data_IF_190824173176
#
_entry.id   IF_190824173176
#
_cell.length_a   1.000
_cell.length_b   1.000
_cell.length_c   1.000
_cell.angle_alpha   90.00
_cell.angle_beta   90.00
_cell.angle_gamma   90.00
#
_symmetry.space_group_name_H-M   'P 1'
#
loop_
_entity.id
_entity.type
_entity.pdbx_description
1 polymer ?
#
# COMPACT_ATOMS: atom_id res chain seq x y z
N UNK A 1 42.34 -27.94 1.02
CA UNK A 1 41.04 -26.96 2.21
C UNK A 1 40.00 -26.19 1.08
N UNK A 2 39.01 -26.92 1.55
CA UNK A 2 37.78 -26.17 0.38
C UNK A 2 37.60 -25.29 0.86
N UNK A 3 37.45 -24.16 0.62
CA UNK A 3 36.84 -22.69 1.03
C UNK A 3 35.86 -22.45 1.56
N UNK A 4 35.07 -22.05 2.33
CA UNK A 4 34.02 -22.21 2.89
C UNK A 4 32.61 -21.10 1.83
N UNK A 5 31.94 -21.92 1.43
CA UNK A 5 31.47 -21.27 0.32
C UNK A 5 30.53 -19.36 0.91
N UNK A 6 31.03 -18.79 1.09
CA UNK A 6 30.45 -17.28 1.11
C UNK A 6 28.80 -17.41 1.21
N UNK A 7 28.32 -17.31 2.75
CA UNK A 7 27.20 -17.20 2.95
C UNK A 7 26.53 -15.80 2.01
N UNK A 8 25.52 -15.91 1.77
CA UNK A 8 25.13 -14.81 0.74
C UNK A 8 24.06 -14.61 1.80
N UNK A 9 24.83 -13.43 2.43
CA UNK A 9 23.74 -12.57 3.26
C UNK A 9 22.33 -12.46 2.88
N UNK A 10 21.30 -12.12 3.27
CA UNK A 10 20.06 -11.83 3.20
C UNK A 10 19.41 -10.63 4.18
N UNK A 11 18.94 -9.95 3.94
CA UNK A 11 18.34 -8.71 4.43
C UNK A 11 16.94 -9.19 4.98
N UNK A 12 16.52 -8.65 5.84
CA UNK A 12 15.07 -8.85 6.87
C UNK A 12 14.58 -7.41 6.99
N UNK A 13 13.41 -7.10 6.42
CA UNK A 13 12.95 -6.50 7.05
C UNK A 13 12.16 -6.63 8.52
N UNK A 14 11.99 -6.04 9.25
CA UNK A 14 11.84 -5.59 10.83
C UNK A 14 10.83 -4.30 10.89
N UNK A 15 9.31 -4.50 11.54
CA UNK A 15 8.20 -3.52 11.67
C UNK A 15 7.74 -3.87 12.61
N UNK A 16 7.35 -3.04 13.73
CA UNK A 16 6.85 -3.05 14.61
C UNK A 16 5.85 -1.67 15.33
N UNK A 17 5.06 -1.75 15.45
CA UNK A 17 4.06 -0.78 16.66
C UNK A 17 4.05 -1.45 18.12
N UNK A 18 4.11 -0.16 18.83
CA UNK A 18 3.46 -0.45 20.07
C UNK A 18 3.26 1.03 21.21
N UNK A 19 2.50 0.65 22.72
CA UNK A 19 2.35 1.98 23.32
C UNK A 19 3.64 2.72 23.99
N UNK A 20 3.96 4.12 23.14
CA UNK A 20 5.00 4.74 23.29
C UNK A 20 5.54 4.98 24.78
N UNK A 21 7.13 4.78 24.77
CA UNK A 21 7.40 4.58 26.34
C UNK A 21 9.02 4.57 26.14
N UNK A 22 9.21 4.89 27.26
CA UNK A 22 10.85 4.91 27.68
C UNK A 22 12.03 3.76 27.23
N UNK A 23 12.93 3.79 26.65
CA UNK A 23 13.66 3.11 26.17
C UNK A 23 13.08 1.53 25.36
N UNK A 24 12.52 1.57 24.43
CA UNK A 24 11.92 1.03 23.19
C UNK A 24 13.06 0.87 22.50
N UNK A 25 13.52 1.57 21.87
CA UNK A 25 14.52 1.67 21.05
C UNK A 25 16.02 0.67 21.38
N UNK A 26 15.78 1.37 23.08
CA UNK A 26 17.47 0.56 23.99
C UNK A 26 17.19 -0.44 24.01
N UNK A 27 16.21 -1.35 24.29
CA UNK A 27 15.88 -2.64 24.31
C UNK A 27 15.83 -3.49 23.04
N UNK A 28 14.84 -2.91 21.89
CA UNK A 28 14.88 -3.58 20.60
C UNK A 28 16.54 -3.19 20.31
N UNK A 29 17.21 -2.28 20.24
CA UNK A 29 18.46 -2.63 19.37
C UNK A 29 19.62 -3.42 20.45
N UNK A 30 19.42 -3.36 21.77
CA UNK A 30 20.08 -4.55 22.16
C UNK A 30 19.80 -5.76 21.93
N UNK A 31 18.36 -6.15 22.34
CA UNK A 31 18.18 -7.68 21.73
C UNK A 31 18.66 -7.80 19.96
N UNK A 32 18.58 -6.80 19.13
CA UNK A 32 19.59 -7.13 17.47
C UNK A 32 20.45 -7.27 17.80
N UNK A 33 21.22 -6.75 18.50
CA UNK A 33 22.76 -6.39 19.02
C UNK A 33 23.34 -7.91 19.77
N UNK A 34 22.54 -8.42 20.21
CA UNK A 34 23.42 -9.32 21.35
C UNK A 34 22.86 -10.53 20.24
N UNK A 35 21.82 -10.76 19.24
CA UNK A 35 21.69 -11.60 18.41
C UNK A 35 22.31 -11.50 17.10
N UNK A 36 23.19 -10.58 17.00
CA UNK A 36 24.01 -9.85 15.92
C UNK A 36 23.27 -9.86 14.35
N UNK A 37 22.10 -9.60 14.70
CA UNK A 37 21.50 -8.58 13.71
C UNK A 37 21.83 -7.08 13.28
N UNK A 38 22.83 -7.29 12.65
CA UNK A 38 23.65 -5.97 11.46
C UNK A 38 22.62 -5.19 10.97
N UNK A 39 22.29 -4.02 11.95
CA UNK A 39 21.24 -3.11 11.35
C UNK A 39 21.79 -2.16 10.05
N UNK A 40 21.14 -2.43 8.91
CA UNK A 40 21.44 -1.39 8.04
C UNK A 40 20.76 0.02 8.14
N UNK A 41 19.20 -0.59 8.23
CA UNK A 41 18.40 1.20 8.16
C UNK A 41 17.79 1.14 9.63
N UNK A 42 17.17 2.19 9.57
CA UNK A 42 16.33 2.22 11.15
C UNK A 42 15.42 3.51 11.19
N UNK A 43 14.40 3.64 10.78
CA UNK A 43 13.26 4.83 11.25
C UNK A 43 12.21 4.38 12.08
N UNK A 44 11.97 5.53 12.97
CA UNK A 44 11.22 5.20 13.37
C UNK A 44 10.38 6.60 14.12
N UNK A 45 9.15 6.59 14.87
CA UNK A 45 8.43 7.50 14.90
C UNK A 45 7.45 7.23 16.53
N UNK A 46 7.43 8.54 17.27
CA UNK A 46 6.61 8.64 18.25
C UNK A 46 5.48 9.57 18.29
N UNK A 47 4.34 8.87 17.73
CA UNK A 47 3.31 10.44 17.95
C UNK A 47 2.49 10.45 19.16
N UNK A 48 2.95 11.89 19.69
CA UNK A 48 2.61 12.23 20.94
C UNK A 48 0.53 12.39 21.21
N UNK A 49 0.03 11.79 20.05
CA UNK A 49 -1.37 12.28 20.35
C UNK A 49 -1.98 11.28 20.42
N UNK A 50 -1.47 9.68 19.76
CA UNK A 50 -1.87 8.82 20.20
C UNK A 50 -1.24 7.70 20.95
N UNK A 51 -0.29 8.05 21.68
CA UNK A 51 0.98 7.69 22.45
C UNK A 51 1.00 6.42 22.16
N UNK A 52 1.86 6.18 20.63
CA UNK A 52 1.59 5.08 19.95
C UNK A 52 3.15 5.39 19.07
N UNK A 53 4.21 4.22 19.87
CA UNK A 53 5.44 4.12 18.89
C UNK A 53 5.61 3.42 17.52
N UNK A 54 5.95 3.83 16.69
CA UNK A 54 6.53 2.86 14.89
C UNK A 54 7.55 2.83 14.98
N UNK A 55 8.35 1.77 14.47
CA UNK A 55 9.77 1.50 13.75
C UNK A 55 9.30 0.91 12.73
N UNK A 56 10.56 0.85 11.42
CA UNK A 56 10.96 0.01 10.73
C UNK A 56 12.47 0.19 10.62
N UNK A 57 13.23 -1.63 10.90
CA UNK A 57 13.99 -1.39 10.41
C UNK A 57 14.78 -2.61 9.48
N UNK A 58 15.46 -2.60 8.74
CA UNK A 58 16.60 -3.34 7.70
C UNK A 58 17.57 -4.16 8.50
N UNK A 59 17.64 -5.14 8.68
CA UNK A 59 19.00 -5.95 8.49
C UNK A 59 19.48 -7.11 8.26
N UNK A 60 20.58 -7.26 8.20
CA UNK A 60 21.62 -8.28 7.57
C UNK A 60 21.36 -9.34 8.61
N UNK A 61 21.99 -10.71 8.07
CA UNK A 61 22.21 -11.91 8.76
C UNK A 61 23.01 -12.27 9.18
N UNK A 62 24.54 -11.87 8.00
CA UNK A 62 25.93 -12.37 7.64
C UNK A 62 26.38 -12.57 9.55
N UNK A 63 26.14 -11.52 9.94
CA UNK A 63 27.14 -12.24 11.57
C UNK A 63 26.25 -12.72 12.68
N UNK A 64 24.58 -12.81 12.07
CA UNK A 64 23.54 -13.29 12.81
C UNK A 64 23.98 -14.43 13.77
N UNK A 65 23.59 -14.60 15.26
CA UNK A 65 23.65 -16.02 16.02
C UNK A 65 22.69 -17.25 15.63
N UNK A 66 22.87 -17.26 15.06
CA UNK A 66 21.54 -18.41 15.03
C UNK A 66 20.18 -18.32 13.81
N UNK A 67 19.64 -18.61 13.98
CA UNK A 67 18.35 -18.60 12.72
C UNK A 67 17.47 -17.09 12.67
N UNK A 68 16.93 -16.60 12.16
CA UNK A 68 16.12 -15.65 11.94
C UNK A 68 14.75 -16.13 12.90
N UNK A 69 14.55 -17.41 12.73
CA UNK A 69 13.18 -17.91 14.13
C UNK A 69 13.89 -18.12 15.07
N UNK A 70 14.84 -18.30 15.98
CA UNK A 70 15.74 -17.91 17.40
C UNK A 70 15.26 -16.51 17.33
N UNK A 71 15.86 -15.47 16.60
CA UNK A 71 15.81 -14.34 16.50
C UNK A 71 13.98 -13.78 17.04
N UNK A 72 13.38 -14.21 16.21
CA UNK A 72 11.58 -14.34 16.34
C UNK A 72 11.17 -14.44 17.56
N UNK A 73 11.63 -15.53 17.58
CA UNK A 73 11.78 -16.44 19.55
C UNK A 73 12.06 -15.57 20.50
N UNK A 74 13.11 -14.69 20.33
CA UNK A 74 13.70 -14.45 21.71
C UNK A 74 12.86 -12.61 21.20
N UNK A 75 12.59 -12.14 20.47
CA UNK A 75 11.86 -11.14 20.20
C UNK A 75 10.36 -11.00 20.57
N UNK A 76 9.63 -12.49 20.55
CA UNK A 76 8.41 -12.61 21.28
C UNK A 76 8.23 -12.76 22.42
N UNK A 77 9.43 -12.72 23.30
CA UNK A 77 9.25 -12.21 24.72
C UNK A 77 9.42 -11.22 24.94
N UNK A 78 10.12 -9.97 24.38
CA UNK A 78 10.31 -8.74 24.25
C UNK A 78 8.85 -8.02 24.07
N UNK A 79 8.19 -8.12 23.13
CA UNK A 79 7.11 -7.95 21.68
C UNK A 79 5.95 -8.04 23.54
N UNK A 80 5.85 -9.02 24.02
CA UNK A 80 4.99 -9.37 25.07
C UNK A 80 5.06 -8.43 26.32
N UNK A 81 6.12 -7.62 26.10
CA UNK A 81 7.14 -7.10 27.49
C UNK A 81 6.79 -5.84 27.03
N UNK A 82 6.54 -5.18 25.70
CA UNK A 82 6.38 -3.96 25.14
C UNK A 82 5.07 -3.78 24.76
N UNK A 83 4.22 -4.66 24.66
CA UNK A 83 2.97 -4.94 23.89
C UNK A 83 3.24 -4.88 22.18
N UNK A 84 4.41 -5.22 22.02
CA UNK A 84 4.11 -4.84 20.89
C UNK A 84 4.08 -5.54 19.60
N UNK A 85 3.01 -5.21 18.56
CA UNK A 85 2.72 -6.13 17.12
C UNK A 85 3.85 -5.73 16.23
N UNK A 86 4.47 -6.95 15.65
CA UNK A 86 5.74 -6.76 14.70
C UNK A 86 5.31 -7.67 13.64
N UNK A 87 6.13 -7.70 13.09
CA UNK A 87 6.50 -8.75 11.84
C UNK A 87 7.95 -8.65 11.41
N UNK A 88 8.40 -9.60 10.89
CA UNK A 88 10.24 -9.88 10.30
C UNK A 88 9.53 -10.57 9.25
N UNK A 89 10.35 -10.13 7.45
CA UNK A 89 10.41 -10.45 6.52
C UNK A 89 11.30 -10.98 5.54
N UNK A 90 11.86 -11.56 4.78
CA UNK A 90 12.88 -11.40 4.04
C UNK A 90 12.23 -9.82 3.20
N UNK A 91 13.71 -8.83 2.86
CA UNK A 91 13.50 -8.01 2.62
C UNK A 91 13.43 -7.52 0.78
N UNK A 92 13.32 -8.73 0.15
CA UNK A 92 13.31 -9.00 -1.08
C UNK A 92 11.49 -10.08 -1.24
N UNK A 93 10.85 -9.98 0.07
CA UNK A 93 9.64 -10.60 -0.09
C UNK A 93 8.57 -9.68 -0.73
N UNK A 94 7.97 -10.18 -2.20
CA UNK A 94 6.59 -9.03 -2.74
C UNK A 94 5.81 -9.77 -2.23
N UNK A 95 4.93 -8.79 -1.93
CA UNK A 95 3.49 -9.32 -1.42
C UNK A 95 2.72 -9.69 -2.83
N UNK A 96 1.68 -10.23 -2.64
CA UNK A 96 0.52 -10.35 -3.61
C UNK A 96 -0.53 -9.30 -3.64
N UNK A 97 -0.38 -8.70 -4.69
CA UNK A 97 -1.27 -7.51 -5.23
C UNK A 97 -2.64 -7.88 -6.27
N UNK A 98 -4.45 -8.01 -6.17
CA UNK A 98 -5.15 -7.92 -6.58
C UNK A 98 -5.50 -6.75 -7.18
N UNK A 99 -5.61 -6.49 -8.70
CA UNK A 99 -5.49 -5.07 -8.79
C UNK A 99 -7.46 -4.46 -9.49
N UNK A 100 -8.16 -3.88 -8.94
CA UNK A 100 -9.49 -3.56 -9.45
C UNK A 100 -9.69 -2.42 -10.44
N UNK A 101 -9.91 -2.12 -11.55
CA UNK A 101 -9.92 -1.37 -12.53
C UNK A 101 -11.69 -1.70 -13.11
N UNK A 102 -11.77 -0.51 -13.51
CA UNK A 102 -12.98 -0.24 -14.99
C UNK A 102 -13.23 0.18 -15.98
N UNK A 103 -12.89 1.38 -16.58
CA UNK A 103 -12.56 1.66 -17.96
C UNK A 103 -11.28 2.33 -17.82
N UNK A 104 -11.11 3.28 -17.24
CA UNK A 104 -9.86 4.25 -17.21
C UNK A 104 -8.71 2.91 -16.64
N UNK A 105 -7.82 3.12 -17.73
CA UNK A 105 -6.54 2.58 -17.65
C UNK A 105 -5.42 3.08 -17.16
N UNK A 106 -5.18 4.50 -16.94
CA UNK A 106 -3.86 5.55 -16.73
C UNK A 106 -3.62 4.84 -15.40
N UNK A 107 -4.06 4.62 -13.95
CA UNK A 107 -3.53 4.01 -13.03
C UNK A 107 -2.76 3.00 -13.24
N UNK A 108 -3.72 2.02 -13.80
CA UNK A 108 -3.18 0.35 -13.92
C UNK A 108 -2.41 0.16 -15.01
N UNK A 109 -2.01 1.40 -15.72
CA UNK A 109 -0.97 1.28 -17.20
C UNK A 109 0.18 1.54 -16.51
N UNK A 110 0.49 2.33 -15.77
CA UNK A 110 1.92 3.01 -14.73
C UNK A 110 1.97 2.00 -13.71
N UNK A 111 1.04 1.12 -13.03
CA UNK A 111 1.65 0.04 -12.25
C UNK A 111 1.87 -1.08 -13.15
N UNK A 112 1.67 -1.23 -14.32
CA UNK A 112 2.14 -2.56 -14.65
C UNK A 112 3.43 -2.11 -15.43
N UNK A 113 3.52 -0.92 -16.21
CA UNK A 113 4.83 -0.76 -16.30
C UNK A 113 5.78 -0.43 -15.24
N UNK A 114 5.59 -0.08 -14.37
CA UNK A 114 6.62 -0.21 -13.36
C UNK A 114 6.56 -1.15 -12.47
N UNK A 115 5.93 -2.19 -12.76
CA UNK A 115 5.97 -4.08 -11.65
C UNK A 115 6.86 -4.60 -12.90
N UNK A 116 6.67 -4.48 -14.31
CA UNK A 116 7.53 -5.01 -15.41
C UNK A 116 9.04 -4.37 -14.93
N UNK A 117 9.07 -3.18 -14.91
CA UNK A 117 10.54 -2.51 -15.10
C UNK A 117 11.08 -2.70 -13.68
N UNK A 118 11.00 -3.40 -12.63
CA UNK A 118 11.43 -4.34 -11.36
C UNK A 118 11.36 -3.21 -10.81
N UNK A 119 10.35 -1.85 -10.59
CA UNK A 119 10.61 -0.41 -9.91
C UNK A 119 9.10 -0.64 -8.56
N UNK A 120 8.32 -1.68 -8.89
CA UNK A 120 7.19 -2.51 -7.70
C UNK A 120 7.78 -3.56 -7.41
N UNK A 121 8.02 -3.88 -6.17
CA UNK A 121 8.28 -5.14 -5.45
C UNK A 121 7.11 -6.01 -5.08
N UNK A 122 6.11 -6.19 -6.00
CA UNK A 122 4.99 -7.10 -5.75
C UNK A 122 4.72 -8.08 -6.30
N UNK A 123 4.24 -8.78 -6.53
CA UNK A 123 3.34 -9.90 -6.99
C UNK A 123 1.88 -9.44 -7.73
N UNK A 124 1.76 -9.29 -8.85
CA UNK A 124 0.42 -8.91 -9.32
C UNK A 124 -0.70 -11.14 -9.49
N UNK A 125 -1.33 -10.90 -9.55
CA UNK A 125 -1.95 -11.64 -8.97
C UNK A 125 -3.16 -12.08 -9.78
N UNK A 126 -3.57 -10.85 -10.53
CA UNK A 126 -4.91 -10.77 -11.07
C UNK A 126 -5.36 -9.53 -11.32
N UNK A 127 -6.19 -9.26 -12.56
CA UNK A 127 -6.42 -8.09 -12.53
C UNK A 127 -8.29 -8.20 -12.46
N UNK A 128 -8.97 -7.71 -11.70
CA UNK A 128 -10.54 -7.78 -12.00
C UNK A 128 -11.04 -6.68 -12.72
N UNK A 129 -12.00 -6.46 -13.57
CA UNK A 129 -12.51 -5.62 -13.46
C UNK A 129 -14.22 -5.65 -14.11
N UNK A 130 -15.02 -4.86 -13.93
CA UNK A 130 -16.52 -4.79 -14.47
C UNK A 130 -16.69 -4.61 -15.97
N UNK A 131 -15.94 -4.25 -16.38
CA UNK A 131 -15.61 -3.95 -17.75
C UNK A 131 -14.75 -4.89 -18.45
N UNK A 132 -14.87 -4.77 -19.65
CA UNK A 132 -13.90 -5.41 -20.61
C UNK A 132 -12.19 -4.53 -21.30
N UNK A 133 -12.39 -3.76 -21.17
CA UNK A 133 -11.70 -2.34 -21.45
C UNK A 133 -10.56 -2.47 -21.64
N UNK A 134 -9.33 -3.03 -20.22
CA UNK A 134 -8.39 -2.98 -19.96
C UNK A 134 -8.22 -5.05 -20.38
N UNK A 135 -8.66 -5.72 -20.68
CA UNK A 135 -8.44 -6.70 -20.72
C UNK A 135 -6.90 -6.74 -21.81
N UNK A 136 -6.92 -6.22 -22.88
CA UNK A 136 -5.75 -6.75 -23.77
C UNK A 136 -4.39 -5.93 -23.55
N UNK A 137 -5.02 -5.02 -22.27
CA UNK A 137 -3.56 -4.44 -22.12
C UNK A 137 -2.85 -5.70 -20.70
N UNK A 138 -4.20 -5.76 -20.09
CA UNK A 138 -3.37 -6.90 -18.60
C UNK A 138 -3.12 -8.46 -19.44
N UNK A 139 -4.03 -8.97 -20.77
CA UNK A 139 -3.43 -10.04 -20.94
C UNK A 139 -1.82 -10.16 -21.47
N UNK A 140 -1.71 -8.86 -22.38
CA UNK A 140 -0.32 -8.59 -23.10
C UNK A 140 1.10 -8.57 -22.10
N UNK A 141 0.64 -8.59 -20.80
CA UNK A 141 1.70 -8.60 -19.98
C UNK A 141 1.85 -9.69 -18.73
N UNK A 142 0.47 -11.08 -19.30
CA UNK A 142 0.63 -12.33 -19.31
C UNK A 142 -0.07 -12.57 -17.51
N UNK A 143 -0.89 -10.85 -17.33
CA UNK A 143 -1.42 -11.34 -15.97
C UNK A 143 -3.12 -11.93 -16.35
N UNK A 144 -3.53 -12.84 -15.08
CA UNK A 144 -5.09 -13.17 -15.42
C UNK A 144 -5.99 -11.90 -14.93
N UNK A 145 -6.81 -11.74 -16.36
CA UNK A 145 -7.59 -10.89 -16.36
C UNK A 145 -9.13 -11.63 -15.67
N UNK A 146 -9.81 -11.09 -14.87
CA UNK A 146 -11.04 -11.83 -14.54
C UNK A 146 -12.49 -10.50 -14.94
N UNK A 147 -13.31 -10.90 -15.91
CA UNK A 147 -14.51 -9.62 -15.54
C UNK A 147 -15.78 -10.52 -15.15
N UNK A 148 -16.13 -9.67 -14.05
CA UNK A 148 -16.72 -9.86 -13.05
C UNK A 148 -17.95 -8.00 -13.14
N UNK A 149 -19.20 -8.39 -14.10
CA UNK A 149 -19.72 -7.81 -14.39
C UNK A 149 -20.57 -7.03 -13.17
N UNK A 150 -21.10 -5.43 -13.20
CA UNK A 150 -21.90 -5.48 -11.92
C UNK A 150 -23.12 -4.99 -12.72
N UNK A 151 -24.40 -4.78 -11.98
CA UNK A 151 -25.38 -4.05 -12.06
C UNK A 151 -26.21 -3.94 -10.24
N UNK A 152 -27.03 -3.15 -10.46
CA UNK A 152 -27.33 -3.42 -8.77
C UNK A 152 -28.04 -4.07 -8.10
N UNK A 153 -28.56 -5.04 -8.97
CA UNK A 153 -29.23 -6.43 -8.41
C UNK A 153 -28.24 -7.36 -7.86
N UNK A 154 -26.71 -7.60 -8.91
CA UNK A 154 -25.81 -8.78 -8.81
C UNK A 154 -24.47 -8.32 -7.91
N UNK A 155 -24.35 -6.80 -7.29
CA UNK A 155 -23.43 -6.12 -6.24
C UNK A 155 -22.79 -7.24 -5.67
N UNK A 156 -23.84 -7.52 -4.61
CA UNK A 156 -23.16 -8.76 -3.45
C UNK A 156 -22.73 -9.83 -4.07
N UNK A 157 -23.02 -10.74 -5.11
CA UNK A 157 -23.08 -11.56 -5.66
C UNK A 157 -21.39 -11.18 -6.27
N UNK A 158 -20.96 -10.36 -7.05
CA UNK A 158 -19.91 -9.56 -7.40
C UNK A 158 -18.51 -9.02 -6.57
N UNK A 159 -19.30 -8.72 -5.67
CA UNK A 159 -18.01 -8.46 -4.42
C UNK A 159 -18.05 -9.60 -3.60
N UNK A 160 -18.39 -10.73 -3.39
CA UNK A 160 -18.05 -12.02 -3.22
C UNK A 160 -17.17 -12.74 -4.03
N UNK A 161 -17.42 -12.52 -5.09
CA UNK A 161 -16.51 -13.56 -6.56
C UNK A 161 -14.80 -12.73 -6.15
N UNK A 162 -14.36 -11.67 -5.84
CA UNK A 162 -13.73 -10.70 -5.83
C UNK A 162 -13.23 -10.88 -4.37
N UNK A 163 -14.02 -11.12 -3.63
CA UNK A 163 -12.94 -11.47 -1.96
C UNK A 163 -12.69 -13.09 -2.08
N UNK A 164 -13.41 -13.74 -2.74
CA UNK A 164 -13.01 -15.28 -2.90
C UNK A 164 -11.49 -15.62 -3.99
N UNK A 165 -11.58 -14.68 -5.02
CA UNK A 165 -10.36 -14.36 -5.48
C UNK A 165 -9.66 -14.06 -4.75
N UNK A 166 -10.05 -12.88 -4.23
CA UNK A 166 -8.44 -12.24 -3.15
C UNK A 166 -7.92 -13.51 -2.49
N UNK A 167 -9.06 -14.27 -1.00
CA UNK A 167 -8.50 -15.15 -0.74
C UNK A 167 -8.10 -16.17 -1.32
N UNK A 168 -8.10 -16.69 -2.66
CA UNK A 168 -7.85 -18.01 -2.98
C UNK A 168 -6.79 -17.62 -3.97
N UNK A 169 -6.31 -16.95 -4.63
CA UNK A 169 -4.84 -15.69 -4.87
C UNK A 169 -4.00 -16.06 -4.02
N UNK A 170 -4.09 -15.84 -2.30
CA UNK A 170 -3.51 -15.06 -1.50
C UNK A 170 -2.96 -13.78 -1.40
N UNK A 171 -3.97 -13.27 -1.69
CA UNK A 171 -3.54 -11.44 -2.20
C UNK A 171 -3.68 -11.22 -0.60
N UNK A 172 -2.78 -10.26 -0.88
CA UNK A 172 -2.52 -8.97 0.51
C UNK A 172 -3.24 -7.63 0.37
N UNK A 173 -3.38 -7.22 -0.79
CA UNK A 173 -3.51 -5.89 -0.90
C UNK A 173 -4.39 -6.29 -2.00
N UNK A 174 -5.43 -5.44 -1.90
CA UNK A 174 -6.56 -4.74 -3.26
C UNK A 174 -5.88 -3.70 -3.39
N UNK A 175 -5.55 -3.05 -4.58
CA UNK A 175 -5.50 -1.84 -5.36
C UNK A 175 -6.65 -1.52 -6.20
N UNK A 176 -7.68 -0.55 -5.69
CA UNK A 176 -8.48 0.26 -6.45
C UNK A 176 -8.23 1.40 -7.57
N UNK A 177 -7.85 0.95 -8.60
CA UNK A 177 -6.69 1.79 -9.55
C UNK A 177 -8.07 2.05 -10.85
N UNK A 178 -9.08 2.95 -10.19
CA UNK A 178 -9.85 4.02 -10.46
C UNK A 178 -10.95 2.71 -11.13
N UNK A 179 -11.45 1.70 -9.96
CA UNK A 179 -12.71 0.87 -9.96
C UNK A 179 -13.91 2.06 -9.68
N UNK A 180 -14.50 2.33 -10.57
CA UNK A 180 -15.59 3.26 -9.86
C UNK A 180 -17.12 2.38 -9.47
N UNK A 181 -16.77 1.70 -8.29
CA UNK A 181 -17.97 0.96 -7.83
C UNK A 181 -17.44 1.29 -5.82
N UNK A 182 -18.42 1.79 -5.45
CA UNK A 182 -18.34 2.16 -4.03
C UNK A 182 -18.93 0.44 -3.55
N UNK A 183 -17.30 0.42 -2.73
CA UNK A 183 -17.64 -0.84 -1.86
C UNK A 183 -18.85 -0.95 -0.68
N UNK A 184 -19.10 -2.26 -0.71
CA UNK A 184 -20.19 -2.52 0.34
C UNK A 184 -19.37 -2.68 1.86
N UNK A 185 -20.11 -1.65 3.02
CA UNK A 185 -19.62 -1.56 4.47
C UNK A 185 -18.85 -3.20 4.79
N UNK A 186 -19.86 -4.20 4.34
CA UNK A 186 -19.06 -5.55 4.85
C UNK A 186 -17.84 -5.72 3.87
N UNK A 187 -17.75 -5.25 2.29
CA UNK A 187 -16.28 -5.49 1.88
C UNK A 187 -15.04 -4.85 2.48
N UNK A 188 -15.58 -3.21 3.12
CA UNK A 188 -14.40 -2.22 3.26
C UNK A 188 -14.09 -3.15 4.33
N UNK A 189 -14.93 -3.37 5.72
CA UNK A 189 -14.50 -4.41 6.83
C UNK A 189 -13.35 -5.15 6.42
N UNK A 190 -13.88 -5.94 5.72
CA UNK A 190 -13.17 -7.49 5.48
C UNK A 190 -11.95 -6.99 4.73
N UNK A 191 -11.49 -5.85 4.14
CA UNK A 191 -10.42 -5.41 3.74
C UNK A 191 -9.90 -4.44 4.74
N UNK A 192 -9.92 -4.29 5.99
CA UNK A 192 -9.47 -2.97 6.57
C UNK A 192 -7.82 -2.94 6.42
N UNK A 193 -7.49 -2.09 6.29
CA UNK A 193 -6.22 -1.91 6.18
C UNK A 193 -5.27 -2.89 4.77
N UNK A 194 -5.98 -3.30 3.82
CA UNK A 194 -5.54 -4.39 2.78
C UNK A 194 -6.09 -3.79 1.30
N UNK A 195 -6.95 -2.68 1.46
CA UNK A 195 -7.30 -2.08 0.05
C UNK A 195 -7.19 -0.91 0.15
N UNK A 196 -6.45 -0.15 -1.02
CA UNK A 196 -5.88 1.01 -1.15
C UNK A 196 -6.63 1.62 -2.36
N UNK A 197 -7.41 2.62 -1.89
CA UNK A 197 -7.88 3.66 -3.54
C UNK A 197 -7.13 4.53 -3.40
N UNK A 198 -7.35 4.88 -5.16
CA UNK A 198 -7.03 6.44 -5.53
C UNK A 198 -8.33 7.05 -5.90
N UNK A 199 -8.47 8.39 -5.04
CA UNK A 199 -9.33 9.43 -5.52
C UNK A 199 -8.61 10.30 -6.46
N UNK A 200 -9.93 10.76 -6.99
CA UNK A 200 -9.31 11.97 -8.29
C UNK A 200 -9.34 13.50 -7.78
N UNK A 201 -9.39 13.66 -6.54
CA UNK A 201 -8.72 15.30 -5.94
C UNK A 201 -8.05 15.52 -4.74
N UNK A 202 -7.95 16.36 -4.17
CA UNK A 202 -7.00 16.27 -3.26
C UNK A 202 -8.00 16.67 -2.16
N UNK A 203 -7.79 15.15 -1.20
CA UNK A 203 -8.61 15.61 -0.14
C UNK A 203 -8.62 16.50 1.36
N UNK A 204 -9.41 16.52 1.59
CA UNK A 204 -10.69 16.67 1.23
C UNK A 204 -11.91 17.13 0.80
N UNK A 205 -10.91 18.31 -0.25
CA UNK A 205 -11.72 19.18 -1.10
C UNK A 205 -12.61 18.17 -2.29
N UNK A 206 -13.54 18.81 -2.89
CA UNK A 206 -13.80 18.35 -4.08
C UNK A 206 -14.26 17.05 -4.14
N UNK A 207 -15.90 16.62 -3.14
CA UNK A 207 -16.08 15.14 -3.36
C UNK A 207 -17.03 15.30 -4.41
N UNK A 208 -17.39 14.23 -5.01
CA UNK A 208 -18.33 13.81 -5.73
C UNK A 208 -17.71 14.13 -7.39
N UNK A 209 -18.63 13.89 -8.70
CA UNK A 209 -18.34 13.71 -9.67
C UNK A 209 -17.99 14.86 -10.31
N UNK A 210 -16.91 15.03 -11.38
CA UNK A 210 -16.54 15.65 -12.25
C UNK A 210 -15.26 16.69 -11.20
N UNK A 211 -14.50 16.24 -10.12
CA UNK A 211 -14.06 17.32 -9.78
C UNK A 211 -12.78 18.00 -10.37
N UNK A 212 -12.70 17.56 -11.41
CA UNK A 212 -11.43 18.77 -12.52
C UNK A 212 -12.48 19.92 -12.86
N UNK A 213 -13.87 19.89 -13.07
CA UNK A 213 -14.52 20.69 -13.97
C UNK A 213 -15.39 21.46 -12.47
N UNK A 214 -15.50 20.96 -11.73
CA UNK A 214 -15.56 21.80 -10.47
C UNK A 214 -14.52 22.56 -9.89
N UNK A 215 -13.20 22.49 -10.00
CA UNK A 215 -11.95 22.98 -9.95
C UNK A 215 -11.65 24.13 -10.87
N UNK A 216 -12.08 23.76 -12.19
CA UNK A 216 -11.68 24.87 -13.16
C UNK A 216 -12.81 25.94 -13.15
N UNK A 217 -14.03 25.50 -12.54
CA UNK A 217 -15.57 26.76 -12.60
C UNK A 217 -14.91 27.49 -11.53
N UNK A 218 -14.22 26.82 -10.01
CA UNK A 218 -13.91 28.02 -8.57
C UNK A 218 -12.78 28.47 -9.34
N UNK A 219 -11.45 28.19 -10.34
CA UNK A 219 -10.60 28.90 -10.67
C UNK A 219 -9.16 28.70 -9.76
N UNK A 220 -9.49 27.42 -9.43
CA UNK A 220 -8.23 26.86 -8.24
C UNK A 220 -6.93 27.07 -8.44
N UNK A 221 -5.46 27.15 -8.49
CA UNK A 221 -4.64 27.15 -8.43
C UNK A 221 -3.70 25.59 -7.98
N UNK A 222 -4.41 24.80 -7.85
CA UNK A 222 -3.93 23.24 -7.60
C UNK A 222 -5.21 22.64 -7.58
N UNK A 223 -4.39 21.41 -8.25
CA UNK A 223 -5.22 20.34 -8.29
C UNK A 223 -4.81 19.01 -7.69
N UNK A 224 -5.08 17.64 -7.69
CA UNK A 224 -4.34 17.01 -7.13
C UNK A 224 -5.04 15.35 -7.02
N UNK A 225 -4.40 14.15 -6.42
CA UNK A 225 -5.04 12.95 -6.17
C UNK A 225 -4.62 12.72 -4.78
N UNK A 226 -5.68 11.73 -4.03
CA UNK A 226 -5.24 11.26 -3.09
C UNK A 226 -5.41 9.44 -3.24
N UNK A 227 -3.94 8.62 -2.42
CA UNK A 227 -3.66 7.71 -2.20
C UNK A 227 -4.37 7.17 -0.95
N UNK A 228 -5.20 6.31 -0.36
CA UNK A 228 -5.79 6.24 1.08
C UNK A 228 -6.27 4.68 1.34
N UNK A 229 -5.88 4.58 2.39
CA UNK A 229 -6.89 3.37 3.06
C UNK A 229 -8.65 3.23 2.43
N UNK A 230 -8.83 2.07 2.24
CA UNK A 230 -10.58 2.16 1.75
C UNK A 230 -11.03 1.98 3.42
N UNK A 231 -12.19 2.26 3.61
CA UNK A 231 -13.17 2.23 4.84
C UNK A 231 -14.42 2.05 4.66
N UNK A 232 -15.28 1.86 5.49
CA UNK A 232 -17.01 2.25 5.42
C UNK A 232 -17.11 3.83 4.74
N UNK A 233 -16.80 4.22 5.06
CA UNK A 233 -17.06 5.75 4.99
C UNK A 233 -16.28 6.45 3.75
N UNK A 234 -17.18 6.44 2.48
CA UNK A 234 -16.63 6.80 1.47
C UNK A 234 -15.61 8.72 1.70
N UNK A 235 -14.47 7.85 0.49
CA UNK A 235 -13.19 8.94 0.66
C UNK A 235 -13.18 9.03 1.61
N UNK A 236 -12.82 8.49 3.06
CA UNK A 236 -12.58 9.55 4.44
C UNK A 236 -11.17 8.43 5.23
N UNK A 237 -11.05 7.34 4.49
CA UNK A 237 -9.82 6.60 4.69
C UNK A 237 -8.43 7.40 4.93
N UNK A 238 -7.79 6.43 6.15
CA UNK A 238 -6.22 7.26 6.12
C UNK A 238 -5.38 7.11 4.94
N UNK A 239 -5.06 8.85 4.91
CA UNK A 239 -4.30 9.20 3.60
C UNK A 239 -3.01 8.45 3.74
N UNK A 240 -2.36 7.99 2.67
CA UNK A 240 -0.95 7.29 2.16
C UNK A 240 -0.69 8.51 1.75
N UNK A 241 -0.43 8.87 0.26
CA UNK A 241 0.19 9.89 -0.17
C UNK A 241 -1.24 11.08 -0.82
N UNK A 242 -0.25 12.14 -1.18
CA UNK A 242 -1.17 13.00 -1.70
C UNK A 242 -0.15 13.99 -3.03
N UNK A 243 -0.38 13.52 -4.23
CA UNK A 243 0.03 14.14 -5.27
C UNK A 243 -0.48 15.63 -5.74
N UNK A 244 0.30 16.74 -5.96
CA UNK A 244 -0.77 18.02 -5.73
C UNK A 244 0.61 18.90 -7.50
N UNK A 245 0.07 19.38 -8.05
CA UNK A 245 -0.07 20.10 -9.09
C UNK A 245 -0.62 21.37 -9.32
N UNK A 246 0.57 22.46 -9.39
CA UNK A 246 0.22 23.69 -9.78
C UNK A 246 -0.42 23.69 -10.87
N UNK A 247 -1.62 24.31 -11.12
CA UNK A 247 -2.19 25.05 -12.62
C UNK A 247 -2.75 26.48 -12.77
N UNK A 248 -3.06 26.94 -13.62
CA UNK A 248 -3.10 28.62 -13.85
C UNK A 248 -4.57 28.42 -14.78
N UNK A 249 -4.81 29.68 -15.15
CA UNK A 249 -6.12 30.49 -15.68
C UNK A 249 -5.72 29.84 -17.26
N UNK A 250 -4.55 29.42 -17.88
CA UNK A 250 -4.89 28.81 -19.23
C UNK A 250 -4.71 27.73 -19.09
N UNK A 251 -5.43 26.58 -18.39
CA UNK A 251 -6.11 25.39 -18.01
C UNK A 251 -6.90 25.18 -18.55
N UNK A 252 -7.77 24.42 -19.11
CA UNK A 252 -8.98 24.27 -19.63
C UNK A 252 -9.41 23.14 -18.79
N UNK A 253 -10.44 22.64 -18.12
CA UNK A 253 -10.94 21.14 -17.61
C UNK A 253 -10.64 20.33 -18.18
N UNK A 254 -10.32 20.04 -19.56
CA UNK A 254 -10.07 19.18 -20.60
C UNK A 254 -8.42 18.71 -19.75
N UNK A 255 -7.88 20.03 -19.83
CA UNK A 255 -6.11 19.83 -19.14
C UNK A 255 -5.95 19.34 -18.25
N UNK A 256 -6.83 20.73 -16.72
CA UNK A 256 -7.33 19.70 -15.94
C UNK A 256 -7.22 18.26 -15.82
N UNK A 257 -8.29 17.71 -16.26
CA UNK A 257 -8.51 16.22 -16.42
C UNK A 257 -7.27 15.51 -16.78
N UNK A 258 -6.12 15.86 -17.51
CA UNK A 258 -5.17 14.89 -18.38
C UNK A 258 -4.06 14.76 -17.32
N UNK A 259 -3.54 16.02 -16.85
CA UNK A 259 -2.76 16.61 -15.41
C UNK A 259 -2.99 15.83 -14.25
N UNK A 260 -4.41 15.86 -14.19
CA UNK A 260 -5.21 14.41 -12.89
C UNK A 260 -4.92 13.30 -13.28
N UNK A 261 -5.12 12.86 -14.11
CA UNK A 261 -4.77 11.34 -14.33
C UNK A 261 -3.46 11.24 -13.95
N UNK A 262 -2.16 12.02 -14.38
CA UNK A 262 -0.79 11.47 -14.37
C UNK A 262 -0.74 11.94 -12.56
N UNK A 263 -0.96 12.47 -12.28
CA UNK A 263 -1.17 12.76 -10.85
C UNK A 263 -2.17 11.48 -10.12
N UNK A 264 -3.21 11.03 -10.29
CA UNK A 264 -3.66 9.94 -9.68
C UNK A 264 -2.55 8.11 -10.05
N UNK A 265 -1.83 8.22 -11.23
CA UNK A 265 -1.26 7.36 -11.45
C UNK A 265 -0.07 7.03 -10.63
N UNK A 266 0.24 8.53 -10.49
CA UNK A 266 2.03 8.30 -9.70
C UNK A 266 1.33 8.45 -7.97
N UNK A 267 -0.06 9.16 -7.81
CA UNK A 267 0.05 9.08 -6.29
C UNK A 267 -0.07 7.35 -5.99
N UNK A 268 -1.18 6.24 -6.86
CA UNK A 268 -1.66 5.49 -6.37
C UNK A 268 0.08 4.47 -6.62
N UNK A 269 0.83 4.78 -7.46
CA UNK A 269 2.06 3.77 -7.78
C UNK A 269 3.05 3.89 -6.29
N UNK A 270 3.06 5.30 -5.64
CA UNK A 270 3.66 5.22 -4.81
C UNK A 270 3.18 5.08 -3.67
N UNK A 271 1.83 4.41 -3.41
CA UNK A 271 1.32 4.26 -2.57
C UNK A 271 1.65 2.80 -2.47
N UNK A 272 1.30 1.89 -3.52
CA UNK A 272 1.46 0.79 -3.74
C UNK A 272 3.45 0.13 -3.18
N UNK A 273 4.00 1.25 -3.54
CA UNK A 273 5.63 0.85 -3.45
C UNK A 273 5.81 1.42 -1.79
N UNK A 274 4.84 2.02 -1.31
CA UNK A 274 5.37 2.02 0.25
C UNK A 274 4.67 1.05 0.97
N UNK A 275 3.30 0.76 0.71
CA UNK A 275 3.14 -0.67 1.42
C UNK A 275 4.17 -1.92 1.06
N UNK A 276 4.82 -2.12 -0.37
CA UNK A 276 5.56 -3.39 -0.65
C UNK A 276 7.00 -3.21 0.26
N UNK A 277 7.17 -1.90 0.43
CA UNK A 277 8.13 -1.68 1.33
C UNK A 277 8.05 -1.75 3.08
N UNK A 278 6.34 -2.03 3.66
CA UNK A 278 6.40 -2.28 4.85
C UNK A 278 6.62 -0.51 5.47
N UNK A 279 6.31 0.64 4.82
CA UNK A 279 6.55 1.82 5.42
C UNK A 279 5.37 2.47 6.21
N UNK A 280 4.33 1.95 5.68
CA UNK A 280 2.80 2.32 6.25
C UNK A 280 2.16 1.75 7.56
N UNK A 281 2.30 2.28 8.25
CA UNK A 281 1.51 1.79 9.51
C UNK A 281 -0.25 2.78 9.56
N UNK A 282 -1.05 2.01 9.96
CA UNK A 282 -2.26 2.93 10.86
C UNK A 282 -2.07 3.14 11.91
N UNK A 283 -2.93 4.86 12.29
CA UNK A 283 -2.81 5.29 12.79
C UNK A 283 -4.28 6.31 13.65
N UNK A 284 -5.13 5.35 13.77
CA UNK A 284 -6.55 5.62 13.60
C UNK A 284 -6.90 6.28 12.18
N UNK A 285 -7.56 7.35 11.94
CA UNK A 285 -7.75 8.04 10.90
C UNK A 285 -6.45 8.74 10.40
N UNK A 286 -5.35 8.16 10.41
CA UNK A 286 -4.32 8.80 9.79
C UNK A 286 -3.49 7.67 9.46
N UNK A 287 -2.14 7.80 8.52
CA UNK A 287 -1.61 7.21 8.29
C UNK A 287 0.26 7.90 8.55
N UNK A 288 1.20 6.63 9.37
CA UNK A 288 2.45 7.23 9.47
C UNK A 288 3.33 6.31 8.77
N UNK A 289 3.80 6.95 7.58
CA UNK A 289 4.68 6.29 6.80
C UNK A 289 6.15 6.56 6.86
N UNK A 290 7.18 5.95 7.36
CA UNK A 290 8.13 5.63 7.55
C UNK A 290 9.28 5.41 6.25
#
# INVERSE_FOLDING_TARGET
>A
MSTPAAHKSSEYLFTFECPDRLGILAKVSNLLYEQGAFVTESFHYGDPQTEKFFARMVFDDHVLKGSVDDLRTKLSVLAKELEMEYTIRAADYRPKVLIAVSKYDHCLNLLLTKWRAGALAIDIVGVVSNHNDCRSLVEWYGIPFHHFPITSDTKPQQEAQILDLFASTGAELLVLARYMQILSDDMSRKLEGRAINIHHSFLPGFKGARPYHQAHDRGVKVIGATAHFVTSDLDEGPIIVQEVKAIDHTYSAEDMVLVGHDSEAVALAQAVRLFSEGRIFLNGHRTVVL
#
